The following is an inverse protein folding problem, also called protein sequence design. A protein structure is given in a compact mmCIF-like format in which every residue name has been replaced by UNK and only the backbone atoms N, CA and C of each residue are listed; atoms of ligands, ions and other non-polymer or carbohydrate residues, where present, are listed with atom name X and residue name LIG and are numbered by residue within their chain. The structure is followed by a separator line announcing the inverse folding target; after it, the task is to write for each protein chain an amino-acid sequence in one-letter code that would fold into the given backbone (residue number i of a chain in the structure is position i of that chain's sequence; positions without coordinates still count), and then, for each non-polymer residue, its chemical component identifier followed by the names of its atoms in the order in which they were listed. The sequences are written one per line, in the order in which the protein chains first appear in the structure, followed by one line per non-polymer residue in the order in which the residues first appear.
data_IF_910045966229
#
_entry.id   IF_910045966229
#
_cell.length_a   1.000
_cell.length_b   1.000
_cell.length_c   1.000
_cell.angle_alpha   90.00
_cell.angle_beta   90.00
_cell.angle_gamma   90.00
#
_symmetry.space_group_name_H-M   'P 1'
#
loop_
_entity.id
_entity.type
_entity.pdbx_description
1 polymer ?
#
# COMPACT_ATOMS: atom_id res chain seq x y z
N UNK A 1 -3.02 5.47 -42.52
CA UNK A 1 -2.69 5.46 -41.32
C UNK A 1 -2.96 4.88 -40.59
N UNK A 2 -2.04 3.20 -40.25
CA UNK A 2 -2.40 2.24 -39.65
C UNK A 2 -1.34 2.77 -38.48
N UNK A 3 -1.74 2.59 -36.95
CA UNK A 3 -1.18 2.90 -36.06
C UNK A 3 -0.39 1.66 -35.46
N UNK A 4 1.20 1.33 -36.55
CA UNK A 4 1.57 -0.01 -36.13
C UNK A 4 2.08 -0.20 -34.60
N UNK A 5 1.89 -0.97 -33.95
CA UNK A 5 2.91 -1.67 -32.68
C UNK A 5 3.04 -0.61 -31.24
N UNK A 6 2.34 -1.17 -30.44
CA UNK A 6 2.73 -0.89 -29.35
C UNK A 6 3.15 -1.80 -28.25
N UNK A 7 4.36 -3.05 -28.70
CA UNK A 7 4.91 -3.85 -28.16
C UNK A 7 5.81 -3.20 -27.57
N UNK A 8 6.07 -2.60 -26.04
CA UNK A 8 7.23 -2.40 -25.46
C UNK A 8 7.06 -3.07 -24.04
N UNK A 9 7.31 -4.38 -23.99
CA UNK A 9 8.85 -4.43 -22.54
C UNK A 9 7.41 -4.88 -21.47
N UNK A 10 7.28 -5.88 -21.08
CA UNK A 10 7.62 -6.42 -19.72
C UNK A 10 9.35 -6.10 -19.59
N UNK A 11 9.28 -5.27 -18.08
CA UNK A 11 10.50 -4.87 -17.58
C UNK A 11 10.26 -5.39 -16.25
N UNK A 12 11.22 -6.49 -15.95
CA UNK A 12 10.94 -7.13 -14.30
C UNK A 12 11.42 -6.35 -13.43
N UNK A 13 10.98 -6.42 -12.05
CA UNK A 13 10.67 -5.53 -10.95
C UNK A 13 12.63 -5.36 -10.43
N UNK A 14 13.16 -4.13 -11.17
CA UNK A 14 14.28 -3.49 -11.21
C UNK A 14 13.97 -1.72 -10.36
N UNK A 15 12.57 -1.57 -10.22
CA UNK A 15 12.75 0.17 -10.15
C UNK A 15 12.13 -0.15 -9.00
N UNK A 16 11.44 -0.57 -7.84
CA UNK A 16 11.58 -0.02 -6.45
C UNK A 16 11.88 -0.43 -5.62
N UNK A 17 13.45 -1.53 -5.72
CA UNK A 17 14.40 -1.60 -4.75
C UNK A 17 15.20 -0.40 -3.88
N UNK A 18 15.01 0.01 -2.19
CA UNK A 18 15.61 0.49 -1.74
C UNK A 18 17.27 0.38 -1.71
N UNK A 19 17.77 0.88 -2.52
CA UNK A 19 19.35 0.16 -3.09
C UNK A 19 20.26 0.17 -1.67
N UNK A 20 20.18 0.73 -0.41
CA UNK A 20 20.94 0.38 0.04
C UNK A 20 19.99 0.13 1.53
N UNK A 21 19.62 -1.03 1.95
CA UNK A 21 18.49 -1.70 3.20
C UNK A 21 19.14 -1.83 4.30
N UNK A 22 19.18 -0.25 4.94
CA UNK A 22 19.60 -0.91 6.52
C UNK A 22 18.09 -1.46 7.29
N UNK A 23 18.30 -2.41 6.79
CA UNK A 23 17.25 -3.73 8.48
C UNK A 23 17.56 -5.09 7.28
N UNK A 24 17.70 -5.80 8.46
CA UNK A 24 17.37 -7.19 7.84
C UNK A 24 16.47 -7.62 7.34
N UNK A 25 16.31 -8.55 6.06
CA UNK A 25 14.89 -9.26 5.66
C UNK A 25 14.75 -10.12 6.82
N UNK A 26 13.90 -9.31 7.71
CA UNK A 26 12.73 -9.67 8.48
C UNK A 26 11.96 -10.23 8.00
N UNK A 27 11.73 -11.90 7.89
CA UNK A 27 10.65 -12.30 6.91
C UNK A 27 9.39 -12.15 7.78
N UNK A 28 8.82 -10.77 8.09
CA UNK A 28 8.34 -10.25 8.76
C UNK A 28 7.45 -9.00 8.04
N UNK A 29 6.49 -10.21 8.04
CA UNK A 29 4.86 -9.78 7.35
C UNK A 29 4.61 -9.43 5.53
N UNK A 30 3.82 -9.12 5.23
CA UNK A 30 3.56 -9.18 3.98
C UNK A 30 4.05 -9.05 2.66
N UNK A 31 5.39 -9.09 2.86
CA UNK A 31 6.40 -9.64 1.93
C UNK A 31 6.81 -11.24 1.34
N UNK A 32 6.96 -11.73 2.75
CA UNK A 32 7.56 -12.66 3.02
C UNK A 32 6.64 -14.04 1.96
N UNK A 33 5.83 -14.09 2.05
CA UNK A 33 5.11 -14.87 1.52
C UNK A 33 4.69 -14.59 -0.20
N UNK A 34 4.33 -13.34 -0.64
CA UNK A 34 4.18 -13.36 -1.96
C UNK A 34 5.42 -13.29 -2.57
N UNK A 35 6.84 -13.38 -2.10
CA UNK A 35 7.83 -13.36 -2.76
C UNK A 35 7.95 -14.88 -3.28
N UNK A 36 7.23 -15.69 -2.23
CA UNK A 36 7.10 -17.35 -2.68
C UNK A 36 6.30 -17.57 -3.57
N UNK A 37 5.12 -16.84 -3.31
CA UNK A 37 4.03 -17.54 -4.32
C UNK A 37 3.50 -16.08 -4.78
N UNK A 38 3.97 -15.46 -6.19
CA UNK A 38 3.58 -13.88 -6.56
C UNK A 38 2.12 -14.19 -7.37
N UNK A 39 1.81 -15.36 -7.40
CA UNK A 39 0.08 -15.26 -8.16
C UNK A 39 -1.17 -15.48 -6.94
N UNK A 40 -0.37 -15.76 -5.58
CA UNK A 40 -1.53 -15.54 -4.68
C UNK A 40 -2.44 -14.41 -4.26
N UNK A 41 -3.66 -15.22 -4.40
CA UNK A 41 -4.98 -13.87 -4.12
C UNK A 41 -4.12 -13.13 -2.55
N UNK A 42 -4.43 -11.78 -2.67
CA UNK A 42 -3.99 -10.87 -1.85
C UNK A 42 -4.87 -10.37 -1.10
N UNK A 43 -5.33 -11.13 0.10
CA UNK A 43 -6.65 -10.33 1.15
C UNK A 43 -6.14 -8.75 1.48
N UNK A 44 -4.96 -8.49 1.68
CA UNK A 44 -4.68 -7.34 2.53
C UNK A 44 -5.60 -6.48 2.09
N UNK A 45 -6.07 -5.76 0.38
CA UNK A 45 -6.73 -4.44 0.52
C UNK A 45 -8.14 -4.78 1.35
N UNK A 46 -8.38 -5.75 1.83
CA UNK A 46 -9.60 -6.01 2.47
C UNK A 46 -9.57 -5.00 4.24
N UNK A 47 -8.26 -5.13 4.79
CA UNK A 47 -8.00 -5.12 6.17
C UNK A 47 -6.82 -3.80 6.17
N UNK A 48 -7.15 -2.52 4.92
CA UNK A 48 -6.61 -1.20 4.65
C UNK A 48 -7.06 -0.67 6.40
N UNK A 49 -6.77 0.04 6.45
CA UNK A 49 -6.96 0.74 7.73
C UNK A 49 -7.96 0.31 8.26
N UNK A 50 -7.75 -0.85 9.43
CA UNK A 50 -8.68 -0.59 10.40
C UNK A 50 -8.60 -0.07 11.24
N UNK A 51 -10.32 -0.06 12.65
CA UNK A 51 -9.97 0.81 13.40
C UNK A 51 -9.44 0.93 14.77
N UNK A 52 -8.41 -0.24 14.53
CA UNK A 52 -7.58 -0.27 15.86
C UNK A 52 -6.19 0.16 15.28
N UNK A 53 -5.66 0.82 14.46
CA UNK A 53 -4.90 1.60 13.88
C UNK A 53 -5.07 3.30 13.70
N UNK A 54 -6.42 3.36 14.29
CA UNK A 54 -7.08 5.03 13.35
C UNK A 54 -6.34 6.17 14.83
N UNK A 55 -5.18 6.60 15.12
CA UNK A 55 -4.87 7.20 16.02
C UNK A 55 -5.70 8.40 16.34
N UNK A 56 -6.96 8.71 15.58
CA UNK A 56 -7.99 9.46 16.02
C UNK A 56 -9.21 8.74 17.21
N UNK A 57 -9.15 7.51 17.07
CA UNK A 57 -10.17 6.81 18.20
C UNK A 57 -11.64 7.18 17.77
N UNK A 58 -12.50 5.90 18.10
CA UNK A 58 -13.83 6.09 17.63
C UNK A 58 -14.95 7.17 17.51
N UNK A 59 -14.56 8.29 18.69
CA UNK A 59 -15.46 9.79 18.59
C UNK A 59 -15.48 10.57 17.69
N UNK A 60 -14.12 10.17 16.59
CA UNK A 60 -13.52 11.31 15.95
C UNK A 60 -14.17 11.73 14.44
N UNK A 61 -15.10 12.70 14.22
CA UNK A 61 -15.62 13.07 13.00
C UNK A 61 -14.97 14.32 12.52
N UNK A 62 -14.08 14.14 11.14
CA UNK A 62 -14.05 15.13 10.44
C UNK A 62 -14.33 15.87 10.03
N UNK A 63 -15.96 15.38 9.29
CA UNK A 63 -17.08 16.60 8.90
C UNK A 63 -17.70 17.34 9.76
N UNK A 64 -17.78 17.20 10.78
CA UNK A 64 -17.93 17.72 12.40
C UNK A 64 -16.88 19.06 12.35
N UNK A 65 -15.54 19.04 12.44
CA UNK A 65 -14.24 19.19 13.12
C UNK A 65 -14.29 20.46 11.50
N UNK A 66 -14.62 20.17 10.92
CA UNK A 66 -13.96 21.17 9.20
C UNK A 66 -15.39 22.06 9.32
N UNK A 67 -16.51 21.46 9.80
CA UNK A 67 -17.83 22.43 9.91
C UNK A 67 -17.79 23.17 10.75
N UNK A 68 -17.29 23.04 12.04
CA UNK A 68 -17.17 23.85 13.61
C UNK A 68 -15.84 24.38 13.65
N UNK A 69 -14.86 25.25 12.95
CA UNK A 69 -13.58 25.15 13.55
C UNK A 69 -13.17 25.78 15.34
N UNK A 70 -14.41 26.65 15.40
CA UNK A 70 -14.23 27.32 16.79
C UNK A 70 -14.68 26.26 17.99
N UNK A 71 -14.55 24.83 17.82
CA UNK A 71 -15.16 24.01 19.15
C UNK A 71 -13.45 22.96 19.20
N UNK A 72 -12.48 23.85 19.22
CA UNK A 72 -10.94 23.42 19.88
C UNK A 72 -10.92 23.47 20.82
#
# INVERSE_FOLDING_TARGET
MTVEDITAADQGVSDAKCPVSHQMPAAMGSLANQHWWPEQLNLRPLNKNPPLIDPMGEGFDYAWRDRYPSQK
#
